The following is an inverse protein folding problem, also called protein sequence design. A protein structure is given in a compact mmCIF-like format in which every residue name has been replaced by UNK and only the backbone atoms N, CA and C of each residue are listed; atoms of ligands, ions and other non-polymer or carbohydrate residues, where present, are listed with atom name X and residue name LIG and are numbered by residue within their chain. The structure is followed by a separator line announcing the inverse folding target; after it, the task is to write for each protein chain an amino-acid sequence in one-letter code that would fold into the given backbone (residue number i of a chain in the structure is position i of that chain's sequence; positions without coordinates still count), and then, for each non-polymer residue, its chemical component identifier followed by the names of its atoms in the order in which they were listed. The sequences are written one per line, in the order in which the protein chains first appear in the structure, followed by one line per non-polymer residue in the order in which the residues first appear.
data_IF_511157328289
#
_entry.id   IF_511157328289
#
_cell.length_a   1.000
_cell.length_b   1.000
_cell.length_c   1.000
_cell.angle_alpha   90.00
_cell.angle_beta   90.00
_cell.angle_gamma   90.00
#
_symmetry.space_group_name_H-M   'P 1'
#
loop_
_entity.id
_entity.type
_entity.pdbx_description
1 polymer ?
#
# COMPACT_ATOMS: atom_id res chain seq x y z
N UNK A 1 -20.51 3.15 -15.67
CA UNK A 1 -19.83 3.93 -14.46
C UNK A 1 -18.69 3.29 -14.51
N UNK A 2 -17.67 4.11 -13.33
CA UNK A 2 -16.33 3.50 -13.30
C UNK A 2 -16.59 2.17 -12.24
N UNK A 3 -15.82 1.16 -12.31
CA UNK A 3 -15.40 -0.45 -11.48
C UNK A 3 -14.38 -0.50 -10.97
N UNK A 4 -14.12 -0.68 -9.80
CA UNK A 4 -12.75 -0.94 -9.60
C UNK A 4 -12.99 -2.40 -9.55
N UNK A 5 -11.38 -3.47 -9.85
CA UNK A 5 -12.14 -4.64 -10.44
C UNK A 5 -10.60 -5.33 -9.79
N UNK A 6 -9.70 -4.85 -9.15
CA UNK A 6 -8.54 -5.61 -8.34
C UNK A 6 -7.33 -4.87 -7.67
N UNK A 7 -7.36 -5.19 -6.87
CA UNK A 7 -5.31 -4.94 -6.41
C UNK A 7 -4.62 -6.14 -6.58
N UNK A 8 -3.69 -5.81 -6.48
CA UNK A 8 -2.17 -6.30 -6.74
C UNK A 8 -1.18 -5.41 -5.83
N UNK A 9 -0.50 -6.49 -4.52
CA UNK A 9 0.55 -5.81 -4.26
C UNK A 9 1.72 -6.36 -4.52
N UNK A 10 3.44 -5.81 -4.50
CA UNK A 10 4.41 -5.92 -4.25
C UNK A 10 5.02 -6.55 -3.47
N UNK A 11 4.54 -6.59 -2.20
CA UNK A 11 5.28 -6.77 -1.09
C UNK A 11 4.04 -8.27 -0.54
N UNK A 12 4.82 -9.49 -0.05
CA UNK A 12 4.19 -10.26 0.56
C UNK A 12 3.05 -9.90 2.28
N UNK A 13 3.94 -9.10 2.82
CA UNK A 13 3.09 -8.75 4.32
C UNK A 13 3.03 -7.19 4.73
N UNK A 14 2.76 -6.87 5.91
CA UNK A 14 2.35 -6.00 6.40
C UNK A 14 4.18 -5.53 6.60
N UNK A 15 3.72 -4.47 6.75
CA UNK A 15 5.30 -3.00 7.30
C UNK A 15 6.13 -2.90 6.21
N UNK A 16 6.25 -4.14 5.28
CA UNK A 16 6.99 -3.73 4.01
C UNK A 16 6.62 -2.57 2.94
N UNK A 17 7.62 -2.03 2.36
CA UNK A 17 7.42 -1.08 1.41
C UNK A 17 6.76 -1.86 0.27
N UNK A 18 6.00 -0.97 -0.26
CA UNK A 18 5.16 -1.99 -1.46
C UNK A 18 4.41 -0.75 -2.51
N UNK A 19 4.57 -1.00 -3.90
CA UNK A 19 3.74 -0.57 -4.90
C UNK A 19 1.98 -1.16 -4.83
N UNK A 20 1.60 -0.84 -4.66
CA UNK A 20 -0.17 -1.50 -4.79
C UNK A 20 -0.52 -1.04 -6.09
N UNK A 21 -1.23 -2.00 -6.68
CA UNK A 21 -1.75 -1.63 -8.03
C UNK A 21 -3.01 -2.06 -8.17
N UNK A 22 -4.00 -0.90 -8.34
CA UNK A 22 -5.51 -0.95 -8.39
C UNK A 22 -5.96 -0.97 -9.76
N UNK A 23 -6.56 -2.13 -10.54
CA UNK A 23 -7.20 -2.02 -12.07
C UNK A 23 -8.70 -1.86 -11.62
N UNK A 24 -8.96 -0.92 -12.52
CA UNK A 24 -10.42 -0.44 -12.79
C UNK A 24 -10.81 -0.31 -14.27
N UNK A 25 -12.44 -0.69 -14.68
CA UNK A 25 -13.07 -0.36 -15.67
C UNK A 25 -13.46 0.62 -15.71
N UNK A 26 -13.38 1.47 -16.91
CA UNK A 26 -14.12 2.92 -17.35
C UNK A 26 -13.78 3.11 -18.78
N UNK A 27 -15.00 3.39 -19.52
CA UNK A 27 -14.91 3.45 -20.92
C UNK A 27 -15.28 4.79 -20.96
N UNK A 28 -14.65 5.76 -21.36
CA UNK A 28 -15.32 7.17 -21.61
C UNK A 28 -13.90 8.02 -21.79
N UNK A 29 -14.24 9.07 -21.75
CA UNK A 29 -13.04 10.51 -21.38
C UNK A 29 -13.28 10.74 -20.01
N UNK A 30 -11.69 11.30 -19.22
CA UNK A 30 -11.84 11.99 -18.16
C UNK A 30 -10.96 13.48 -18.75
N UNK A 31 -11.57 14.27 -17.92
CA UNK A 31 -11.27 15.67 -18.03
C UNK A 31 -10.33 16.70 -16.89
N UNK A 32 -9.32 17.35 -17.15
CA UNK A 32 -8.56 17.65 -16.07
C UNK A 32 -9.13 18.26 -15.03
N UNK A 33 -8.60 17.83 -13.97
CA UNK A 33 -9.50 18.47 -12.65
C UNK A 33 -10.52 17.18 -12.24
N UNK A 34 -10.96 16.31 -13.15
CA UNK A 34 -11.65 14.99 -12.60
C UNK A 34 -10.86 13.74 -11.47
N UNK A 35 -11.54 13.41 -10.90
CA UNK A 35 -10.78 12.96 -9.32
C UNK A 35 -11.12 11.55 -9.12
N UNK A 36 -10.07 11.20 -8.30
CA UNK A 36 -10.51 9.47 -7.74
C UNK A 36 -10.56 9.71 -6.09
N UNK A 37 -10.83 8.94 -5.37
CA UNK A 37 -10.71 8.70 -4.20
C UNK A 37 -10.34 7.12 -3.87
N UNK A 38 -9.14 6.58 -3.50
CA UNK A 38 -9.18 4.97 -3.28
C UNK A 38 -8.99 5.20 -1.70
N UNK A 39 -9.47 4.41 -1.00
CA UNK A 39 -9.59 3.77 0.38
C UNK A 39 -8.48 2.71 0.52
N UNK A 40 -7.11 2.75 1.39
CA UNK A 40 -6.23 1.70 1.30
C UNK A 40 -5.81 1.56 3.03
N UNK A 41 -6.95 1.03 3.81
CA UNK A 41 -7.22 1.13 4.81
C UNK A 41 -5.69 0.58 5.88
N UNK A 42 -5.15 1.17 6.97
CA UNK A 42 -4.04 0.59 7.76
C UNK A 42 -2.29 0.69 6.95
N UNK A 43 -2.55 1.26 5.45
CA UNK A 43 -1.59 1.66 4.85
C UNK A 43 -0.72 3.07 5.21
N UNK A 44 0.44 3.28 4.81
CA UNK A 44 1.32 4.06 5.94
C UNK A 44 1.99 4.83 4.71
N UNK A 45 1.91 6.02 4.81
CA UNK A 45 3.29 6.64 3.77
C UNK A 45 4.29 6.53 4.55
N UNK A 46 5.33 6.36 3.53
CA UNK A 46 6.72 6.32 4.09
C UNK A 46 7.33 7.44 3.52
N UNK A 47 7.59 7.92 1.94
CA UNK A 47 8.04 8.58 1.44
C UNK A 47 7.21 9.32 0.50
N UNK A 48 7.58 10.14 -0.46
CA UNK A 48 6.73 11.02 -1.36
C UNK A 48 5.91 9.83 -2.29
N UNK A 49 4.77 10.03 -2.50
CA UNK A 49 3.78 9.43 -3.01
C UNK A 49 4.02 9.60 -4.76
N UNK A 50 4.53 8.33 -5.15
CA UNK A 50 4.15 7.95 -6.64
C UNK A 50 3.25 7.67 -6.94
N UNK A 51 2.60 8.18 -8.53
CA UNK A 51 1.36 7.70 -8.77
C UNK A 51 1.64 7.34 -10.30
N UNK A 52 1.21 6.39 -10.84
CA UNK A 52 1.23 6.37 -12.49
C UNK A 52 -0.37 5.81 -12.92
N UNK A 53 -0.90 6.16 -14.41
CA UNK A 53 -1.99 6.00 -14.35
C UNK A 53 -1.79 5.02 -15.77
N UNK A 54 -1.52 3.65 -15.54
CA UNK A 54 -1.00 3.18 -16.70
C UNK A 54 0.45 3.07 -16.80
N UNK A 55 1.34 3.50 -18.08
CA UNK A 55 2.83 3.90 -18.20
C UNK A 55 2.86 5.48 -17.95
N UNK A 56 1.83 6.46 -17.73
CA UNK A 56 1.96 7.76 -17.59
C UNK A 56 1.99 7.94 -16.00
N UNK A 57 3.35 8.62 -15.54
CA UNK A 57 3.38 8.98 -14.03
C UNK A 57 2.70 10.77 -13.80
N UNK A 58 2.48 11.13 -15.27
CA UNK A 58 2.16 12.37 -14.99
C UNK A 58 0.44 12.78 -15.36
N UNK A 59 -0.04 11.54 -15.48
CA UNK A 59 -1.86 11.89 -16.09
C UNK A 59 -2.50 11.77 -14.54
N UNK A 60 -1.97 11.63 -13.84
CA UNK A 60 -2.87 11.99 -11.89
C UNK A 60 -1.77 12.14 -11.26
N UNK A 61 -2.43 13.24 -10.18
CA UNK A 61 -1.20 13.76 -9.11
C UNK A 61 -1.86 13.32 -7.89
N UNK A 62 -1.09 13.63 -6.75
CA UNK A 62 -1.71 13.03 -5.68
C UNK A 62 -2.18 14.70 -5.21
N UNK A 63 -3.49 14.73 -4.69
CA UNK A 63 -4.18 15.83 -3.95
C UNK A 63 -3.88 16.00 -2.59
N UNK A 64 -4.44 14.67 -2.08
CA UNK A 64 -3.94 14.75 -0.59
C UNK A 64 -4.34 13.50 -0.38
N UNK A 65 -3.91 12.76 1.33
CA UNK A 65 -3.84 11.59 1.90
C UNK A 65 -4.18 12.25 3.45
N UNK A 66 -5.74 11.23 3.41
CA UNK A 66 -6.30 11.84 4.72
C UNK A 66 -5.63 10.99 5.99
N UNK A 67 -6.21 11.03 7.02
CA UNK A 67 -6.83 10.43 8.04
C UNK A 67 -7.70 9.13 8.42
N UNK A 68 -8.08 9.16 7.45
CA UNK A 68 -8.82 8.26 7.02
C UNK A 68 -8.60 7.18 5.87
N UNK A 69 -7.22 7.14 5.86
CA UNK A 69 -6.90 6.09 4.87
C UNK A 69 -7.15 6.39 3.49
N UNK A 70 -7.73 7.26 3.19
CA UNK A 70 -8.13 8.02 1.75
C UNK A 70 -7.18 8.96 0.82
N UNK A 71 -6.43 8.26 -0.04
CA UNK A 71 -6.45 8.96 -1.13
C UNK A 71 -6.84 9.28 -2.27
N UNK A 72 -7.10 11.37 -2.30
CA UNK A 72 -7.21 11.97 -3.22
C UNK A 72 -6.07 12.10 -4.67
N UNK A 73 -6.54 11.96 -5.65
CA UNK A 73 -6.15 11.40 -6.91
C UNK A 73 -6.87 12.41 -8.14
N UNK A 74 -6.03 13.64 -8.77
CA UNK A 74 -6.68 14.78 -9.72
C UNK A 74 -5.81 14.39 -11.34
N UNK A 75 -6.91 14.02 -11.82
CA UNK A 75 -6.14 13.51 -13.62
C UNK A 75 -5.82 15.52 -13.67
N UNK A 76 -4.27 15.47 -14.26
CA UNK A 76 -3.75 16.88 -15.10
C UNK A 76 -3.65 17.02 -16.57
N UNK A 77 -4.54 16.28 -16.76
CA UNK A 77 -4.97 16.09 -18.56
C UNK A 77 -6.19 15.44 -19.00
N UNK A 78 -6.88 15.82 -20.00
CA UNK A 78 -8.13 15.15 -20.36
C UNK A 78 -7.40 14.06 -21.25
N UNK A 79 -8.18 12.84 -20.82
CA UNK A 79 -7.81 11.63 -21.92
C UNK A 79 -8.85 10.55 -22.01
N UNK A 80 -8.91 9.56 -23.00
CA UNK A 80 -9.69 8.40 -22.76
C UNK A 80 -9.23 7.55 -22.61
N UNK A 81 -10.33 6.51 -21.47
CA UNK A 81 -9.82 5.24 -20.98
C UNK A 81 -10.39 4.51 -21.49
N UNK A 82 -9.85 3.36 -21.62
CA UNK A 82 -10.22 2.06 -22.97
C UNK A 82 -10.80 1.14 -21.85
N UNK A 83 -11.88 0.16 -22.62
CA UNK A 83 -12.10 -1.18 -22.24
C UNK A 83 -11.25 -2.13 -21.35
N UNK A 84 -9.84 -2.09 -21.56
CA UNK A 84 -9.22 -3.34 -21.40
C UNK A 84 -8.82 -3.44 -19.93
N UNK A 85 -9.52 -1.76 -19.47
CA UNK A 85 -9.29 -1.99 -17.82
C UNK A 85 -7.86 -0.65 -17.69
N UNK A 86 -7.80 0.31 -17.14
CA UNK A 86 -6.08 0.88 -16.64
C UNK A 86 -5.89 0.44 -15.68
N UNK A 87 -4.69 0.42 -14.96
CA UNK A 87 -4.56 0.12 -14.01
C UNK A 87 -3.15 1.54 -13.41
N UNK A 88 -4.04 1.85 -11.92
CA UNK A 88 -3.63 2.86 -11.13
C UNK A 88 -2.00 2.49 -10.35
N UNK A 89 -1.17 2.86 -10.46
CA UNK A 89 0.15 2.19 -9.64
C UNK A 89 0.39 3.60 -8.50
N UNK A 90 0.25 2.95 -7.40
CA UNK A 90 0.94 3.48 -6.20
C UNK A 90 1.56 3.17 -5.41
N UNK A 91 3.07 3.97 -5.62
CA UNK A 91 4.27 4.10 -4.80
C UNK A 91 4.44 4.86 -3.48
N UNK A 92 5.34 4.18 -2.19
CA UNK A 92 5.49 5.02 -1.15
C UNK A 92 4.59 4.92 -0.20
N UNK A 93 3.96 4.05 -0.24
CA UNK A 93 3.40 2.80 1.09
C UNK A 93 4.26 1.90 1.33
N UNK A 94 4.03 1.92 3.36
CA UNK A 94 3.79 0.55 3.71
C UNK A 94 2.66 -0.47 4.33
N UNK A 95 2.34 -1.42 3.74
CA UNK A 95 1.05 -2.14 4.09
C UNK A 95 0.71 -1.81 5.41
N UNK A 96 -0.20 -2.21 5.97
CA UNK A 96 -0.91 -2.68 7.27
C UNK A 96 -0.10 -3.66 7.91
N UNK A 97 0.48 -3.31 9.09
CA UNK A 97 1.15 -4.11 10.32
C UNK A 97 0.36 -5.35 10.72
N UNK A 98 -1.44 -5.57 10.77
CA UNK A 98 -1.95 -6.36 10.73
C UNK A 98 -2.20 -7.23 9.41
N UNK A 99 -2.14 -6.84 8.59
CA UNK A 99 -2.02 -7.77 6.84
C UNK A 99 -3.38 -7.28 6.32
N UNK A 100 -3.84 -8.28 5.72
CA UNK A 100 -5.03 -7.78 4.69
C UNK A 100 -5.75 -8.87 4.46
N UNK A 101 -6.89 -9.37 5.53
CA UNK A 101 -7.77 -10.57 4.92
C UNK A 101 -8.13 -10.50 3.66
N UNK A 102 -8.36 -11.49 2.56
CA UNK A 102 -8.63 -11.28 1.21
C UNK A 102 -9.88 -11.50 1.39
N UNK A 103 -10.91 -10.33 0.45
CA UNK A 103 -11.55 -9.71 0.01
C UNK A 103 -12.46 -8.72 1.31
N UNK A 104 -11.85 -8.09 1.97
CA UNK A 104 -11.68 -6.88 2.46
C UNK A 104 -12.09 -5.73 1.79
N UNK A 105 -13.54 -5.26 2.31
CA UNK A 105 -14.63 -4.97 1.79
C UNK A 105 -14.20 -3.57 2.25
N UNK A 106 -13.24 -3.00 2.82
CA UNK A 106 -13.18 -2.05 3.33
C UNK A 106 -11.89 -1.12 2.26
N UNK A 107 -12.05 -1.49 1.46
CA UNK A 107 -10.85 -1.08 -0.07
C UNK A 107 -12.35 -0.65 -0.91
N UNK A 108 -11.88 0.54 -0.92
CA UNK A 108 -13.09 1.54 -2.09
C UNK A 108 -12.68 2.48 -2.77
N UNK A 109 -13.18 2.56 -3.82
CA UNK A 109 -13.34 3.49 -4.92
C UNK A 109 -14.18 4.58 -5.20
N UNK A 110 -14.22 5.63 -4.92
CA UNK A 110 -14.82 6.85 -5.48
C UNK A 110 -14.71 7.42 -6.62
N UNK A 111 -15.01 8.08 -7.71
CA UNK A 111 -14.70 9.18 -8.81
C UNK A 111 -15.49 9.74 -8.49
N UNK A 112 -15.26 11.32 -8.63
CA UNK A 112 -15.74 12.72 -9.60
C UNK A 112 -15.24 12.73 -10.60
N UNK A 113 -16.00 12.22 -11.98
CA UNK A 113 -15.68 12.55 -13.26
C UNK A 113 -16.85 13.43 -14.25
N UNK A 114 -16.68 14.26 -14.56
CA UNK A 114 -17.38 15.57 -14.48
C UNK A 114 -18.34 15.04 -15.84
N UNK A 115 -17.85 14.03 -16.17
CA UNK A 115 -18.65 13.70 -17.46
C UNK A 115 -20.02 12.25 -17.50
N UNK A 116 -19.91 12.10 -15.82
CA UNK A 116 -20.52 11.32 -15.12
C UNK A 116 -21.55 11.58 -14.25
N UNK A 117 -20.79 12.32 -13.27
CA UNK A 117 -21.15 12.88 -12.24
C UNK A 117 -21.29 14.03 -11.92
N UNK A 118 -22.05 15.06 -10.97
CA UNK A 118 -21.75 16.40 -10.46
C UNK A 118 -21.22 16.32 -8.96
N UNK A 119 -21.14 15.05 -8.80
CA UNK A 119 -20.51 15.06 -7.40
C UNK A 119 -19.67 14.19 -6.95
N UNK A 120 -19.45 13.37 -5.65
CA UNK A 120 -18.59 12.32 -5.41
C UNK A 120 -19.84 11.14 -5.80
N UNK A 121 -19.05 10.14 -6.51
CA UNK A 121 -19.94 8.47 -6.51
C UNK A 121 -20.13 8.39 -4.86
N UNK A 122 -21.14 7.27 -5.39
CA UNK A 122 -20.75 6.53 -3.74
C UNK A 122 -19.88 5.44 -3.84
N UNK A 123 -18.96 5.29 -2.12
CA UNK A 123 -18.08 4.09 -2.16
C UNK A 123 -18.48 2.92 -3.34
N UNK A 124 -17.43 2.35 -3.68
CA UNK A 124 -17.48 1.40 -4.18
C UNK A 124 -16.49 -0.24 -3.51
N UNK A 125 -16.88 -0.97 -3.20
CA UNK A 125 -15.79 -2.29 -3.08
C UNK A 125 -15.21 -2.08 -4.24
N UNK A 126 -14.02 -2.84 -3.85
CA UNK A 126 -13.10 -3.17 -5.13
C UNK A 126 -13.47 -4.65 -5.07
N UNK A 127 -13.41 -5.33 -6.28
CA UNK A 127 -14.23 -6.58 -6.17
C UNK A 127 -13.46 -8.10 -5.57
N UNK A 128 -11.68 -7.40 -5.96
CA UNK A 128 -10.86 -8.66 -5.78
C UNK A 128 -9.28 -8.15 -4.96
N UNK A 129 -9.68 -8.07 -3.72
CA UNK A 129 -8.77 -7.48 -2.62
C UNK A 129 -8.02 -8.90 -2.44
N UNK A 130 -6.42 -9.20 -2.93
CA UNK A 130 -5.79 -9.97 -2.15
C UNK A 130 -5.24 -9.83 -0.44
N UNK A 131 -5.08 -11.38 0.07
CA UNK A 131 -4.36 -11.04 1.51
C UNK A 131 -3.45 -10.76 1.52
N UNK A 132 -2.88 -9.98 2.95
CA UNK A 132 -1.28 -9.52 3.25
C UNK A 132 -0.82 -10.47 4.27
N UNK A 133 0.01 -11.12 4.38
CA UNK A 133 0.33 -11.53 5.83
C UNK A 133 0.90 -10.75 6.65
N UNK A 134 0.57 -10.73 8.06
CA UNK A 134 1.03 -9.32 9.15
C UNK A 134 2.34 -9.20 9.58
N UNK A 135 3.09 -8.03 9.57
CA UNK A 135 4.32 -7.73 9.89
C UNK A 135 4.88 -8.95 11.01
N UNK A 136 5.75 -9.13 10.37
CA UNK A 136 6.85 -9.86 11.32
C UNK A 136 7.20 -9.27 12.51
N UNK A 137 6.80 -9.61 14.25
CA UNK A 137 7.39 -8.68 15.15
C UNK A 137 8.16 -10.13 15.66
N UNK A 138 9.63 -9.26 16.24
CA UNK A 138 10.58 -9.60 16.93
C UNK A 138 9.91 -9.35 18.06
N UNK A 139 9.99 -9.72 19.56
CA UNK A 139 9.45 -9.87 20.65
C UNK A 139 10.77 -10.61 21.85
N UNK A 140 10.44 -10.26 22.71
CA UNK A 140 11.36 -11.16 23.68
C UNK A 140 12.89 -10.88 23.68
N UNK A 141 13.24 -9.94 23.27
CA UNK A 141 14.47 -9.13 22.88
C UNK A 141 15.66 -9.32 24.15
N UNK A 142 16.60 -10.52 24.53
CA UNK A 142 17.43 -10.39 25.10
C UNK A 142 18.36 -10.28 24.71
N UNK A 143 19.28 -9.91 25.26
CA UNK A 143 21.02 -9.71 24.98
C UNK A 143 21.45 -10.57 26.59
N UNK A 144 22.13 -11.31 26.89
CA UNK A 144 23.06 -12.17 28.03
C UNK A 144 24.45 -12.80 27.19
N UNK A 145 25.33 -12.06 28.56
CA UNK A 145 26.60 -12.97 28.66
C UNK A 145 26.94 -13.90 29.77
N UNK A 146 27.69 -14.76 29.41
CA UNK A 146 27.87 -16.21 30.09
C UNK A 146 28.55 -15.91 31.27
N UNK A 147 28.82 -14.87 31.13
CA UNK A 147 29.72 -14.89 32.84
C UNK A 147 30.25 -12.94 32.31
N UNK A 148 31.08 -12.34 33.36
CA UNK A 148 31.34 -11.14 33.75
C UNK A 148 32.79 -11.12 32.88
N UNK A 149 33.38 -12.16 32.42
CA UNK A 149 34.54 -12.39 31.91
C UNK A 149 34.28 -12.66 30.45
N UNK A 150 32.96 -13.05 29.73
CA UNK A 150 32.76 -13.48 28.42
C UNK A 150 32.72 -12.77 27.59
N UNK A 151 33.77 -12.82 25.94
CA UNK A 151 33.95 -12.01 25.17
C UNK A 151 32.48 -12.38 24.40
N UNK A 152 31.67 -13.37 24.64
CA UNK A 152 30.77 -13.82 23.92
C UNK A 152 29.41 -13.07 24.36
N UNK A 153 29.13 -12.46 23.51
CA UNK A 153 27.22 -11.93 23.85
C UNK A 153 25.70 -13.06 22.73
N UNK A 154 25.25 -13.39 23.88
CA UNK A 154 23.84 -14.26 23.16
C UNK A 154 23.21 -13.40 23.35
N UNK A 155 22.49 -13.30 21.75
CA UNK A 155 21.08 -12.59 21.11
C UNK A 155 20.30 -13.75 21.39
N UNK A 156 19.16 -13.65 21.83
CA UNK A 156 18.16 -14.25 21.69
C UNK A 156 16.78 -13.38 21.76
N UNK A 157 15.51 -13.74 20.67
CA UNK A 157 14.46 -13.40 20.53
C UNK A 157 13.81 -14.07 19.88
N UNK A 158 12.43 -14.02 20.02
CA UNK A 158 10.98 -14.87 19.82
C UNK A 158 10.54 -13.86 18.51
N UNK A 159 10.68 -14.88 16.81
CA UNK A 159 10.26 -14.31 15.85
C UNK A 159 9.17 -14.74 15.63
N UNK A 160 7.88 -13.98 15.38
CA UNK A 160 6.20 -13.97 14.87
C UNK A 160 6.12 -14.72 14.22
N UNK A 161 6.77 -15.34 13.83
CA UNK A 161 6.23 -16.46 12.37
C UNK A 161 7.61 -17.48 12.32
N UNK A 162 7.46 -18.60 11.33
CA UNK A 162 8.48 -19.32 10.85
C UNK A 162 9.09 -18.51 9.81
N UNK A 163 10.88 -18.66 10.02
CA UNK A 163 11.57 -18.11 8.93
C UNK A 163 11.39 -18.49 7.77
N UNK A 164 11.62 -18.11 6.50
CA UNK A 164 11.43 -18.87 5.23
C UNK A 164 12.87 -18.77 4.72
N UNK A 165 12.49 -19.83 3.61
CA UNK A 165 14.36 -19.17 2.85
C UNK A 165 14.67 -18.59 2.20
N UNK A 166 16.07 -17.88 2.56
CA UNK A 166 16.03 -16.28 1.82
C UNK A 166 15.72 -15.31 2.38
N UNK A 167 14.77 -15.40 3.91
CA UNK A 167 14.66 -14.03 4.37
C UNK A 167 16.00 -13.55 5.53
N UNK A 168 15.99 -12.50 5.40
CA UNK A 168 16.94 -11.88 6.22
C UNK A 168 16.59 -11.51 7.72
N UNK A 169 17.00 -11.69 8.54
CA UNK A 169 17.17 -10.68 10.10
C UNK A 169 18.19 -9.74 9.88
N UNK A 170 18.16 -8.76 9.88
CA UNK A 170 19.43 -7.71 10.13
C UNK A 170 19.08 -6.96 11.59
N UNK A 171 19.93 -7.25 12.33
CA UNK A 171 20.41 -7.13 13.67
C UNK A 171 21.39 -5.43 13.52
N UNK A 172 21.09 -4.39 13.80
CA UNK A 172 21.45 -3.19 14.24
C UNK A 172 22.13 -2.84 15.53
N UNK A 173 23.34 -3.00 16.23
CA UNK A 173 23.62 -2.33 17.38
C UNK A 173 23.85 -0.74 17.61
N UNK A 174 23.46 -0.15 17.69
CA UNK A 174 23.92 1.41 17.97
C UNK A 174 24.60 1.82 19.17
N UNK A 175 25.80 2.34 19.17
CA UNK A 175 26.37 2.87 20.37
C UNK A 175 27.12 1.68 21.39
N UNK A 176 28.58 2.37 21.62
CA UNK A 176 29.50 1.92 22.84
C UNK A 176 30.13 0.14 22.98
N UNK A 177 29.66 -0.34 22.11
CA UNK A 177 30.14 -1.98 22.00
C UNK A 177 31.72 -1.42 21.94
N UNK A 178 32.61 -1.05 23.19
CA UNK A 178 34.16 -1.55 23.14
C UNK A 178 34.55 -3.22 23.56
#
# INVERSE_FOLDING_TARGET
GLCATSYTWSASRGNETLTASLKFLYVGSVSKGDALRVTLPGFKREAELIVKLGDSPTAVQVQSWSYDDVLTLVFTSSQSLTETGTTLQLTGFRGPTLGIVAQQRNFTLQYNISAITDDWSEARNVETVPSMAKAAVITNLRMASLNASSTKQYLGFRYGRPISSGETITIVFSGGFT
#
